data_IF_635260347595
#
_entry.id   IF_635260347595
#
_cell.length_a   1.000
_cell.length_b   1.000
_cell.length_c   1.000
_cell.angle_alpha   90.00
_cell.angle_beta   90.00
_cell.angle_gamma   90.00
#
_symmetry.space_group_name_H-M   'P 1'
#
loop_
_entity.id
_entity.type
_entity.pdbx_description
1 polymer ?
#
# COMPACT_ATOMS: atom_id res chain seq x y z
N UNK A 1 14.12 13.76 -2.96
CA UNK A 1 14.53 15.12 -4.13
C UNK A 1 14.85 14.37 -4.89
N UNK A 2 15.12 15.25 -6.44
CA UNK A 2 15.98 15.15 -7.39
C UNK A 2 17.28 15.74 -7.24
N UNK A 3 18.19 15.43 -7.90
CA UNK A 3 19.73 16.13 -7.59
C UNK A 3 19.53 17.07 -7.30
N UNK A 4 20.23 18.02 -6.72
CA UNK A 4 19.93 19.17 -6.30
C UNK A 4 20.88 20.09 -7.26
N UNK A 5 20.64 21.48 -7.77
CA UNK A 5 21.36 22.10 -8.62
C UNK A 5 22.89 22.37 -8.38
N UNK A 6 23.64 22.23 -9.74
CA UNK A 6 25.05 23.28 -9.96
C UNK A 6 24.22 24.19 -10.39
N UNK A 7 25.17 25.68 -9.85
CA UNK A 7 24.88 26.89 -9.94
C UNK A 7 22.96 27.67 -9.90
N UNK A 8 22.71 29.31 -9.94
CA UNK A 8 21.98 29.57 -9.43
C UNK A 8 20.26 28.75 -9.94
N UNK A 9 19.23 29.16 -8.72
CA UNK A 9 18.21 28.58 -8.60
C UNK A 9 17.13 29.33 -9.61
N UNK A 10 16.15 28.71 -10.04
CA UNK A 10 14.96 29.03 -10.47
C UNK A 10 14.05 30.02 -9.64
N UNK A 11 14.09 31.71 -9.99
CA UNK A 11 13.45 32.29 -8.74
C UNK A 11 14.00 32.59 -8.30
N UNK A 12 15.57 32.43 -8.06
CA UNK A 12 16.12 33.49 -7.59
C UNK A 12 16.74 32.41 -6.12
N UNK A 13 15.88 31.92 -5.37
CA UNK A 13 16.36 31.38 -4.26
C UNK A 13 15.51 29.74 -4.35
N UNK A 14 15.86 28.83 -3.25
CA UNK A 14 15.81 27.08 -2.89
C UNK A 14 14.11 27.73 -2.54
N UNK A 15 13.38 28.00 -1.98
CA UNK A 15 12.18 27.86 -1.19
C UNK A 15 11.01 28.29 -2.63
N UNK A 16 11.32 29.61 -3.76
CA UNK A 16 10.57 29.54 -4.62
C UNK A 16 10.70 28.99 -5.38
N UNK A 17 11.97 28.35 -5.97
CA UNK A 17 12.11 27.26 -6.88
C UNK A 17 11.31 26.11 -6.66
N UNK A 18 11.20 25.99 -5.46
CA UNK A 18 10.03 24.60 -4.95
C UNK A 18 8.37 24.52 -5.51
N UNK A 19 8.38 26.10 -4.99
CA UNK A 19 6.94 26.54 -5.10
C UNK A 19 7.00 26.59 -6.68
N UNK A 20 7.56 27.01 -7.83
CA UNK A 20 7.46 27.07 -9.33
C UNK A 20 7.39 25.83 -9.70
N UNK A 21 8.38 25.26 -9.21
CA UNK A 21 8.14 23.55 -9.73
C UNK A 21 6.91 22.55 -9.04
N UNK A 22 6.34 22.80 -7.90
CA UNK A 22 4.84 22.44 -7.49
C UNK A 22 3.95 22.91 -8.59
N UNK A 23 3.63 24.30 -8.67
CA UNK A 23 2.89 24.91 -9.23
C UNK A 23 2.83 24.19 -11.04
N UNK A 24 3.67 24.30 -11.87
CA UNK A 24 4.50 23.64 -12.97
C UNK A 24 3.85 22.58 -13.07
N UNK A 25 4.30 21.67 -11.86
CA UNK A 25 3.82 19.74 -12.13
C UNK A 25 2.16 19.81 -12.03
N UNK A 26 1.70 20.76 -11.19
CA UNK A 26 0.63 20.79 -10.67
C UNK A 26 -0.45 21.07 -12.56
N UNK A 27 0.11 22.26 -13.08
CA UNK A 27 -0.60 22.49 -14.20
C UNK A 27 -0.28 21.41 -15.73
N UNK A 28 0.95 20.83 -15.42
CA UNK A 28 1.37 19.69 -16.28
C UNK A 28 0.55 18.90 -16.19
N UNK A 29 0.34 18.29 -15.24
CA UNK A 29 -1.27 17.05 -14.60
C UNK A 29 -2.79 17.94 -14.87
N UNK A 30 -2.62 18.69 -14.86
CA UNK A 30 -3.84 19.40 -15.09
C UNK A 30 -4.55 19.42 -16.19
N UNK A 31 -3.39 19.70 -17.80
CA UNK A 31 -3.68 20.47 -19.09
C UNK A 31 -2.81 18.86 -19.98
N UNK A 32 -2.14 18.23 -19.38
CA UNK A 32 -1.33 17.51 -19.92
C UNK A 32 -0.11 18.39 -21.09
N UNK A 33 -0.07 19.21 -21.19
CA UNK A 33 0.94 19.91 -22.07
C UNK A 33 0.77 21.42 -21.53
N UNK A 34 2.54 21.81 -21.13
CA UNK A 34 2.64 23.31 -20.72
C UNK A 34 3.41 23.94 -21.69
N UNK A 35 3.76 25.18 -21.65
CA UNK A 35 4.40 26.17 -22.43
C UNK A 35 5.36 26.91 -21.67
N UNK A 36 6.98 25.95 -21.29
CA UNK A 36 8.01 26.92 -20.32
C UNK A 36 9.00 27.21 -21.06
N UNK A 37 9.99 28.43 -20.25
CA UNK A 37 11.52 28.26 -20.66
C UNK A 37 12.21 26.95 -20.55
N UNK A 38 12.87 26.67 -21.92
CA UNK A 38 13.71 25.26 -21.32
C UNK A 38 14.51 25.06 -20.32
N UNK A 39 15.06 26.04 -19.46
CA UNK A 39 15.63 25.94 -18.55
C UNK A 39 14.68 25.23 -17.09
N UNK A 40 13.28 25.81 -16.70
CA UNK A 40 12.53 25.41 -16.01
C UNK A 40 11.66 23.74 -16.43
N UNK A 41 11.17 23.66 -17.74
CA UNK A 41 11.26 22.33 -18.38
C UNK A 41 11.88 21.01 -17.70
N UNK A 42 13.28 21.49 -18.15
CA UNK A 42 14.26 20.18 -18.01
C UNK A 42 14.88 20.28 -16.20
N UNK A 43 14.10 20.95 -15.58
CA UNK A 43 14.06 21.09 -13.43
C UNK A 43 13.14 20.42 -13.47
N UNK A 44 11.68 20.86 -14.20
CA UNK A 44 10.57 19.66 -14.29
C UNK A 44 10.36 18.53 -13.98
N UNK A 45 11.14 17.79 -15.37
CA UNK A 45 11.09 16.74 -15.91
C UNK A 45 11.54 15.52 -14.59
N UNK A 46 12.59 15.27 -13.99
CA UNK A 46 12.86 14.78 -12.86
C UNK A 46 11.84 14.97 -11.24
N UNK A 47 11.23 15.58 -11.23
CA UNK A 47 10.09 15.88 -10.34
C UNK A 47 9.00 15.50 -10.94
N UNK A 48 8.44 15.67 -11.96
CA UNK A 48 7.16 15.38 -12.55
C UNK A 48 7.20 13.58 -12.94
N UNK A 49 8.17 13.19 -13.35
CA UNK A 49 8.95 11.79 -13.23
C UNK A 49 8.38 10.73 -12.20
N UNK A 50 9.03 11.37 -11.37
CA UNK A 50 9.16 10.85 -9.57
C UNK A 50 7.70 10.75 -9.05
N UNK A 51 6.80 11.78 -9.39
CA UNK A 51 5.62 12.14 -9.22
C UNK A 51 4.37 11.12 -9.64
N UNK A 52 4.50 10.59 -10.97
CA UNK A 52 4.07 9.80 -11.93
C UNK A 52 4.59 8.22 -11.03
N UNK A 53 5.94 8.08 -11.08
CA UNK A 53 6.50 6.75 -10.53
C UNK A 53 5.64 6.73 -9.03
N UNK A 54 5.40 7.50 -8.70
CA UNK A 54 4.70 7.24 -6.69
C UNK A 54 2.98 6.90 -7.15
N UNK A 55 2.70 7.65 -8.27
CA UNK A 55 1.12 7.77 -8.65
C UNK A 55 0.65 6.27 -9.32
N UNK A 56 1.55 5.22 -10.06
CA UNK A 56 2.07 4.08 -10.11
C UNK A 56 1.75 2.62 -9.20
N UNK A 57 2.55 3.67 -7.84
CA UNK A 57 2.59 2.37 -6.70
C UNK A 57 1.12 2.43 -6.25
N UNK A 58 0.49 3.67 -6.19
CA UNK A 58 -0.70 3.73 -5.96
C UNK A 58 -1.14 3.46 -4.46
N UNK A 59 -0.49 2.80 -3.67
CA UNK A 59 -0.53 2.95 -2.16
C UNK A 59 -1.00 4.70 -1.32
N UNK A 60 -0.99 4.36 -0.45
CA UNK A 60 -1.69 5.67 0.79
C UNK A 60 -0.56 6.26 0.94
N UNK A 61 0.75 5.35 1.10
CA UNK A 61 1.98 6.35 1.62
C UNK A 61 2.26 7.00 -0.06
N UNK A 62 2.07 6.67 -1.23
CA UNK A 62 2.20 7.50 -2.54
C UNK A 62 1.50 8.60 -2.79
N UNK A 63 0.28 8.42 -2.17
CA UNK A 63 -0.61 9.77 -2.48
C UNK A 63 -0.43 10.53 -1.18
N UNK A 64 -0.17 10.28 -0.08
CA UNK A 64 0.66 11.33 1.00
C UNK A 64 1.91 11.87 0.67
N UNK A 65 2.95 11.04 -0.25
CA UNK A 65 3.83 11.97 -0.55
C UNK A 65 4.11 12.70 -1.32
N UNK A 66 2.92 12.67 -2.59
CA UNK A 66 2.78 13.41 -3.57
C UNK A 66 1.31 14.99 -3.22
N UNK A 67 1.03 14.68 -2.38
CA UNK A 67 0.19 15.71 -1.66
C UNK A 67 1.69 17.00 -0.77
N UNK A 68 2.63 16.52 -0.59
CA UNK A 68 3.38 17.10 -0.20
C UNK A 68 4.07 18.44 -1.14
N UNK A 69 3.72 17.69 -2.66
CA UNK A 69 4.33 18.47 -3.78
C UNK A 69 2.59 19.47 -4.33
N UNK A 70 2.04 18.88 -4.22
CA UNK A 70 0.71 18.72 -5.41
C UNK A 70 -0.32 19.29 -4.23
N UNK A 71 -0.63 20.73 -3.83
CA UNK A 71 -1.88 20.34 -3.32
C UNK A 71 -3.36 20.59 -3.43
N UNK A 72 -3.10 20.56 -4.87
CA UNK A 72 -4.56 20.22 -5.47
C UNK A 72 -5.12 18.95 -5.46
N UNK A 73 -6.52 18.53 -4.63
CA UNK A 73 -6.79 17.11 -4.57
C UNK A 73 -6.84 16.70 -5.85
N UNK A 74 -7.89 17.20 -6.92
CA UNK A 74 -8.43 16.85 -8.13
C UNK A 74 -7.65 16.54 -8.83
N UNK A 75 -6.23 17.14 -8.69
CA UNK A 75 -5.18 16.90 -9.64
C UNK A 75 -4.75 15.82 -9.29
N UNK A 76 -4.33 15.63 -8.16
CA UNK A 76 -3.62 14.10 -7.17
C UNK A 76 -4.96 13.56 -7.35
N UNK A 77 -6.21 13.46 -7.45
CA UNK A 77 -6.92 12.59 -7.78
C UNK A 77 -6.99 11.90 -9.36
N UNK A 78 -6.94 12.62 -10.46
CA UNK A 78 -6.94 12.72 -11.51
C UNK A 78 -5.30 11.69 -11.88
N UNK A 79 -4.12 12.63 -11.33
CA UNK A 79 -2.96 11.72 -11.23
C UNK A 79 -2.63 10.09 -11.19
N UNK A 80 -3.51 9.79 -10.05
CA UNK A 80 -3.51 8.67 -9.87
C UNK A 80 -4.82 7.68 -10.59
N UNK A 81 -6.10 8.12 -11.21
CA UNK A 81 -6.91 7.50 -11.48
C UNK A 81 -7.22 7.60 -13.07
N UNK A 82 -6.46 8.49 -13.50
CA UNK A 82 -6.11 8.31 -15.09
C UNK A 82 -4.59 8.80 -15.59
N UNK A 83 -4.02 9.17 -15.12
CA UNK A 83 -2.36 9.63 -15.41
C UNK A 83 -1.90 8.16 -15.43
N UNK A 84 -1.87 7.51 -13.94
CA UNK A 84 -0.93 6.59 -13.79
C UNK A 84 -1.33 4.86 -14.14
N UNK A 85 -2.56 4.80 -14.65
CA UNK A 85 -3.00 3.97 -15.49
C UNK A 85 -2.46 3.78 -17.10
N UNK A 86 -2.54 4.72 -17.20
CA UNK A 86 -2.43 4.86 -18.87
C UNK A 86 -0.88 4.46 -19.02
N UNK A 87 0.04 5.24 -17.64
CA UNK A 87 1.52 4.71 -17.84
C UNK A 87 2.07 3.43 -17.47
N UNK A 88 1.44 2.77 -17.03
CA UNK A 88 1.69 1.68 -16.35
C UNK A 88 2.45 0.85 -16.99
N UNK A 89 2.90 0.42 -17.87
CA UNK A 89 3.65 -0.18 -18.55
C UNK A 89 5.09 0.37 -18.70
N UNK A 90 5.08 1.71 -19.00
CA UNK A 90 5.99 2.44 -19.35
C UNK A 90 7.06 2.71 -17.97
N UNK A 91 8.42 2.18 -18.60
CA UNK A 91 9.36 2.27 -17.27
C UNK A 91 10.44 3.41 -17.47
N UNK A 92 9.48 4.55 -16.91
CA UNK A 92 10.16 6.07 -17.38
C UNK A 92 10.18 6.87 -18.22
N UNK A 93 10.32 7.71 -18.55
CA UNK A 93 10.17 8.75 -19.90
C UNK A 93 9.00 9.40 -20.03
N UNK A 94 8.02 9.60 -18.81
CA UNK A 94 6.65 10.06 -18.98
C UNK A 94 6.63 11.30 -19.71
N UNK A 95 7.83 12.25 -19.59
CA UNK A 95 7.79 13.49 -20.27
C UNK A 95 8.44 13.75 -21.10
N UNK A 96 7.83 14.84 -22.47
CA UNK A 96 8.62 14.68 -23.45
C UNK A 96 8.85 16.53 -23.48
N UNK A 97 9.78 16.79 -24.05
CA UNK A 97 10.32 18.17 -24.15
C UNK A 97 10.84 18.56 -25.74
N UNK A 98 10.06 19.35 -26.23
CA UNK A 98 9.38 19.72 -27.85
C UNK A 98 10.42 21.24 -27.59
N UNK A 99 11.33 21.14 -28.40
CA UNK A 99 11.89 23.01 -28.44
C UNK A 99 10.86 23.77 -29.57
N UNK A 100 10.66 24.84 -28.86
CA UNK A 100 9.94 25.47 -29.86
C UNK A 100 11.09 26.86 -30.25
N UNK A 101 10.33 27.81 -30.63
CA UNK A 101 11.20 29.43 -30.82
C UNK A 101 11.24 30.35 -29.65
N UNK A 102 12.29 31.20 -29.66
CA UNK A 102 12.83 31.82 -28.48
C UNK A 102 11.57 33.04 -28.52
N UNK A 103 11.40 33.39 -27.23
CA UNK A 103 10.41 34.14 -26.79
C UNK A 103 10.57 35.73 -27.05
N UNK A 104 9.71 36.45 -27.99
CA UNK A 104 10.12 37.64 -28.36
C UNK A 104 10.49 38.89 -27.11
N UNK A 105 11.67 39.67 -27.54
CA UNK A 105 11.61 40.86 -26.08
C UNK A 105 13.32 39.83 -25.29
N UNK A 106 13.05 39.00 -24.77
CA UNK A 106 14.34 38.18 -23.96
C UNK A 106 14.90 37.30 -24.85
N UNK A 107 14.74 36.75 -26.11
CA UNK A 107 14.91 35.90 -26.81
C UNK A 107 15.16 34.45 -26.19
N UNK A 108 14.49 33.73 -24.35
CA UNK A 108 14.26 33.04 -23.78
C UNK A 108 14.32 31.87 -24.78
N UNK A 109 14.71 30.56 -24.39
CA UNK A 109 14.67 29.68 -25.41
C UNK A 109 13.65 29.05 -24.52
N UNK A 110 12.30 28.91 -25.47
CA UNK A 110 10.66 28.59 -24.81
C UNK A 110 10.80 26.86 -25.78
N UNK A 111 9.88 25.68 -24.65
CA UNK A 111 9.80 24.68 -24.70
C UNK A 111 8.36 24.01 -24.12
N UNK A 112 7.47 23.27 -25.38
CA UNK A 112 6.54 22.68 -24.72
C UNK A 112 7.24 21.51 -23.73
N UNK A 113 6.35 21.36 -22.68
CA UNK A 113 6.53 20.06 -22.16
C UNK A 113 5.10 19.50 -21.78
N UNK A 114 5.27 17.68 -21.98
CA UNK A 114 3.92 16.96 -22.58
C UNK A 114 4.67 15.90 -21.78
N UNK A 115 2.63 15.42 -21.44
CA UNK A 115 2.85 13.60 -20.78
C UNK A 115 2.94 12.55 -22.22
N UNK A 116 3.39 12.06 -22.35
CA UNK A 116 3.76 10.84 -22.98
C UNK A 116 2.47 9.84 -23.19
N UNK A 117 1.43 10.24 -23.15
CA UNK A 117 0.06 9.24 -23.32
C UNK A 117 -0.13 8.37 -24.34
N UNK A 118 0.86 8.38 -25.64
CA UNK A 118 1.29 7.12 -26.33
C UNK A 118 1.59 5.75 -25.63
N UNK A 119 0.86 4.67 -26.18
CA UNK A 119 1.37 3.66 -25.36
C UNK A 119 2.68 3.19 -25.92
N UNK A 120 3.68 2.45 -25.50
CA UNK A 120 5.30 2.16 -25.55
C UNK A 120 4.40 1.28 -26.82
N UNK A 121 5.72 1.00 -28.17
CA UNK A 121 5.10 0.14 -29.66
C UNK A 121 4.44 -1.31 -28.99
N UNK A 122 3.51 -1.73 -29.13
CA UNK A 122 2.83 -2.68 -28.87
C UNK A 122 4.02 -4.05 -28.85
N UNK A 123 5.24 -3.94 -29.61
CA UNK A 123 6.18 -5.40 -29.54
C UNK A 123 6.44 -4.93 -27.91
N UNK A 124 6.91 -4.01 -27.40
CA UNK A 124 7.32 -3.76 -25.68
C UNK A 124 6.48 -3.99 -24.86
N UNK A 125 4.91 -3.97 -25.41
CA UNK A 125 3.73 -4.05 -24.23
C UNK A 125 4.07 -5.45 -24.13
N UNK A 126 3.76 -5.83 -25.50
CA UNK A 126 3.59 -7.48 -25.89
C UNK A 126 4.28 -8.59 -24.88
N UNK A 127 5.81 -8.05 -25.15
CA UNK A 127 7.20 -8.90 -24.11
C UNK A 127 6.82 -8.67 -23.04
N UNK A 128 6.61 -7.33 -22.29
CA UNK A 128 6.59 -7.21 -20.65
C UNK A 128 5.16 -8.18 -20.06
N UNK A 129 4.27 -8.44 -21.10
CA UNK A 129 3.20 -9.38 -20.63
C UNK A 129 3.55 -10.72 -20.62
N UNK A 130 4.32 -10.94 -21.56
CA UNK A 130 5.15 -12.76 -21.74
C UNK A 130 5.78 -12.57 -20.58
N UNK A 131 6.81 -11.75 -20.49
CA UNK A 131 7.73 -12.15 -19.80
C UNK A 131 6.82 -11.86 -17.70
N UNK A 132 6.05 -11.07 -17.80
CA UNK A 132 5.36 -11.40 -16.36
C UNK A 132 4.48 -12.23 -16.30
N UNK A 133 3.80 -13.01 -17.38
CA UNK A 133 3.25 -14.51 -17.71
C UNK A 133 4.44 -15.57 -16.88
N UNK A 134 5.51 -15.30 -17.68
CA UNK A 134 6.77 -16.24 -17.66
C UNK A 134 6.99 -16.70 -16.13
N UNK A 135 7.14 -14.93 -15.50
CA UNK A 135 7.70 -15.24 -14.05
C UNK A 135 6.37 -14.96 -13.17
N UNK A 136 5.56 -15.26 -13.31
CA UNK A 136 4.28 -15.53 -12.37
C UNK A 136 4.12 -17.32 -12.58
N UNK A 137 4.60 -17.80 -13.95
CA UNK A 137 3.91 -19.31 -14.28
C UNK A 137 5.26 -20.02 -13.03
N UNK A 138 6.71 -19.43 -13.46
CA UNK A 138 8.08 -19.81 -12.77
C UNK A 138 7.95 -19.86 -11.01
N UNK A 139 6.94 -18.26 -10.66
CA UNK A 139 6.67 -18.34 -9.26
C UNK A 139 5.90 -19.54 -8.84
N UNK A 140 4.58 -19.90 -9.24
CA UNK A 140 3.94 -20.64 -9.04
C UNK A 140 4.31 -21.84 -8.91
N UNK A 141 5.68 -22.23 -10.66
CA UNK A 141 6.01 -23.69 -9.98
C UNK A 141 7.17 -23.89 -8.87
N UNK A 142 7.72 -22.95 -8.53
CA UNK A 142 8.75 -22.39 -7.51
C UNK A 142 7.50 -23.16 -6.17
N UNK A 143 6.47 -22.33 -6.19
CA UNK A 143 5.51 -22.45 -4.60
C UNK A 143 4.68 -23.90 -4.78
N UNK A 144 4.97 -24.64 -5.93
CA UNK A 144 4.12 -26.31 -6.93
C UNK A 144 4.66 -27.06 -5.74
N UNK A 145 6.13 -26.65 -6.49
CA UNK A 145 7.32 -27.74 -6.01
C UNK A 145 7.71 -27.43 -3.94
N UNK A 146 8.05 -26.30 -3.65
CA UNK A 146 7.97 -25.93 -2.03
C UNK A 146 6.64 -27.06 -1.68
N UNK A 147 5.30 -26.99 -1.94
CA UNK A 147 4.81 -27.72 -1.40
C UNK A 147 4.33 -29.12 -1.69
N UNK A 148 5.39 -29.60 -2.88
CA UNK A 148 5.32 -31.16 -2.86
C UNK A 148 6.69 -31.55 -2.13
N UNK A 149 7.56 -31.24 -1.71
CA UNK A 149 8.29 -31.18 -0.45
C UNK A 149 8.22 -31.54 0.54
N UNK A 150 6.75 -30.09 1.24
CA UNK A 150 5.66 -30.25 2.63
C UNK A 150 5.16 -31.73 2.31
N UNK A 151 5.06 -32.12 1.04
CA UNK A 151 3.66 -33.61 1.28
C UNK A 151 4.35 -35.08 1.61
N UNK A 152 5.73 -34.45 1.39
CA UNK A 152 6.46 -35.68 1.21
C UNK A 152 7.11 -36.04 2.10
N UNK A 153 7.16 -35.23 3.25
CA UNK A 153 7.32 -35.05 4.76
C UNK A 153 5.98 -35.43 5.63
N UNK A 154 4.92 -35.61 5.41
CA UNK A 154 3.72 -35.76 6.11
C UNK A 154 3.42 -37.74 5.92
N UNK A 155 4.00 -38.25 5.15
CA UNK A 155 3.65 -39.63 4.17
C UNK A 155 4.75 -40.53 5.12
N UNK A 156 5.33 -39.98 5.81
CA UNK A 156 6.55 -40.63 6.73
C UNK A 156 5.71 -40.73 8.26
N UNK A 157 5.13 -40.13 8.22
CA UNK A 157 4.63 -39.80 9.80
C UNK A 157 3.10 -40.18 9.76
N UNK A 158 2.89 -41.09 9.26
CA UNK A 158 1.24 -41.51 9.21
C UNK A 158 1.17 -43.04 9.48
N UNK A 159 2.01 -43.69 10.01
CA UNK A 159 1.86 -44.93 9.96
C UNK A 159 2.39 -45.91 11.74
N UNK A 160 1.00 -44.95 12.38
CA UNK A 160 0.42 -45.58 13.45
C UNK A 160 -0.78 -45.40 14.15
N UNK A 161 -1.21 -45.91 14.29
CA UNK A 161 -2.87 -45.82 15.33
C UNK A 161 -3.65 -45.61 14.89
N UNK A 162 -4.29 -46.58 14.25
CA UNK A 162 -6.01 -46.25 14.19
C UNK A 162 -6.86 -46.82 15.52
N UNK A 163 -7.84 -46.03 15.89
CA UNK A 163 -9.14 -46.47 16.02
C UNK A 163 -10.39 -45.90 16.91
N UNK A 164 -11.59 -46.05 15.78
CA UNK A 164 -12.68 -46.11 16.65
C UNK A 164 -13.57 -44.50 16.44
N UNK A 165 -14.64 -44.60 15.53
CA UNK A 165 -15.82 -44.12 16.23
C UNK A 165 -16.72 -43.44 15.45
N UNK A 166 -17.09 -42.82 14.18
CA UNK A 166 -18.37 -42.47 13.73
C UNK A 166 -19.60 -42.05 14.11
N UNK A 167 -19.78 -40.69 13.27
CA UNK A 167 -21.36 -40.92 12.88
C UNK A 167 -22.39 -39.34 13.49
N UNK A 168 -22.58 -38.36 12.91
CA UNK A 168 -23.47 -38.83 12.19
C UNK A 168 -24.52 -37.63 11.16
N UNK A 169 -23.98 -36.89 10.16
CA UNK A 169 -25.14 -36.69 8.77
C UNK A 169 -26.19 -35.05 9.40
N UNK A 170 -26.18 -34.45 8.19
CA UNK A 170 -26.86 -33.65 7.45
C UNK A 170 -27.94 -32.51 8.08
N UNK A 171 -28.25 -31.78 7.51
CA UNK A 171 -28.05 -30.61 6.24
C UNK A 171 -29.04 -29.09 6.59
N UNK A 172 -28.46 -28.76 5.54
CA UNK A 172 -29.26 -27.65 4.46
C UNK A 172 -29.18 -25.60 5.35
N UNK A 173 -28.71 -25.05 4.05
CA UNK A 173 -28.98 -23.74 3.65
C UNK A 173 -29.08 -22.45 4.82
N UNK A 174 -27.74 -21.87 4.23
CA UNK A 174 -27.85 -19.78 4.14
C UNK A 174 -28.31 -18.67 4.89
N UNK A 175 -27.46 -17.67 5.19
CA UNK A 175 -27.64 -16.54 5.58
C UNK A 175 -27.73 -15.83 7.06
N UNK A 176 -26.92 -15.87 7.77
CA UNK A 176 -26.36 -14.14 7.99
C UNK A 176 -25.02 -13.89 8.52
N UNK A 177 -24.39 -13.21 8.41
CA UNK A 177 -23.07 -12.69 8.62
C UNK A 177 -23.17 -12.29 10.33
N UNK A 178 -22.78 -13.23 11.26
CA UNK A 178 -22.12 -12.57 12.60
C UNK A 178 -20.83 -13.28 12.63
N UNK A 179 -19.65 -12.51 13.21
CA UNK A 179 -18.36 -13.32 13.10
C UNK A 179 -18.80 -13.84 14.53
N UNK A 180 -18.65 -15.37 14.39
CA UNK A 180 -18.75 -16.00 15.14
C UNK A 180 -16.90 -16.63 15.85
N UNK A 181 -16.46 -15.44 16.61
CA UNK A 181 -15.48 -15.71 17.56
C UNK A 181 -15.98 -16.58 18.37
N UNK A 182 -15.28 -17.83 18.21
CA UNK A 182 -15.53 -19.15 19.02
C UNK A 182 -15.15 -18.59 20.29
N UNK A 183 -15.64 -18.38 21.57
CA UNK A 183 -15.61 -17.63 22.96
C UNK A 183 -14.65 -19.11 23.58
N UNK A 184 -12.75 -18.35 23.96
CA UNK A 184 -12.16 -19.64 24.17
C UNK A 184 -12.44 -19.84 25.48
N UNK A 185 -12.14 -21.45 26.86
CA UNK A 185 -12.60 -21.50 27.83
C UNK A 185 -11.76 -20.93 28.67
N UNK A 186 -12.75 -20.13 29.57
CA UNK A 186 -12.87 -19.34 31.03
C UNK A 186 -12.74 -18.15 30.60
N UNK A 187 -13.05 -17.19 29.24
CA UNK A 187 -13.37 -16.18 29.01
C UNK A 187 -14.85 -15.66 28.74
N UNK A 188 -14.77 -14.09 29.06
CA UNK A 188 -16.02 -13.77 29.08
C UNK A 188 -16.55 -12.48 27.95
N UNK A 189 -17.64 -12.47 27.52
CA UNK A 189 -18.15 -11.03 26.57
C UNK A 189 -17.96 -9.93 27.25
N UNK A 190 -17.77 -8.80 26.88
CA UNK A 190 -17.62 -7.30 27.65
C UNK A 190 -19.29 -7.12 27.35
N UNK A 191 -20.06 -6.08 28.77
CA UNK A 191 -21.18 -5.42 28.62
C UNK A 191 -21.54 -5.05 27.40
N UNK A 192 -22.52 -4.11 26.97
CA UNK A 192 -22.51 -3.69 25.98
C UNK A 192 -22.48 -2.06 26.06
N UNK A 193 -22.08 -1.99 27.07
CA UNK A 193 -20.77 -0.62 27.32
C UNK A 193 -19.26 -0.60 27.03
N UNK A 194 -18.79 -2.09 26.63
CA UNK A 194 -17.72 -2.41 26.49
C UNK A 194 -17.24 -2.71 28.08
N UNK A 195 -17.57 -2.41 29.27
CA UNK A 195 -16.62 -2.65 30.45
C UNK A 195 -16.95 -4.49 30.77
N UNK A 196 -15.94 -4.31 31.85
CA UNK A 196 -15.68 -5.82 32.41
C UNK A 196 -16.96 -6.09 32.96
N UNK A 197 -17.38 -7.37 32.64
CA UNK A 197 -18.24 -8.54 33.72
C UNK A 197 -17.32 -8.08 34.95
N UNK A 198 -18.87 -8.56 36.14
CA UNK A 198 -18.30 -8.47 37.38
C UNK A 198 -17.35 -9.89 37.70
N UNK A 199 -16.36 -9.34 38.42
CA UNK A 199 -15.03 -10.22 38.99
C UNK A 199 -14.31 -10.31 37.70
N UNK A 200 -14.36 -9.66 36.05
CA UNK A 200 -13.29 -9.99 35.34
C UNK A 200 -12.25 -9.19 35.21
N UNK A 201 -10.78 -9.07 35.73
CA UNK A 201 -10.07 -7.76 35.93
C UNK A 201 -9.11 -8.11 34.48
N UNK A 202 -8.68 -9.07 33.66
CA UNK A 202 -7.98 -8.98 32.65
C UNK A 202 -8.68 -9.02 31.15
N UNK A 203 -7.84 -8.17 30.37
CA UNK A 203 -8.14 -8.01 28.97
C UNK A 203 -7.65 -8.59 28.40
N UNK A 204 -8.58 -9.51 27.41
CA UNK A 204 -7.97 -10.25 26.74
C UNK A 204 -8.12 -9.45 25.14
N UNK A 205 -7.30 -9.23 23.76
CA UNK A 205 -7.73 -9.22 22.59
C UNK A 205 -7.40 -10.16 21.20
N UNK A 206 -8.98 -10.48 21.07
CA UNK A 206 -8.38 -11.77 19.55
C UNK A 206 -7.60 -11.29 18.35
N UNK A 207 -7.46 -10.45 17.99
CA UNK A 207 -6.80 -10.16 16.94
C UNK A 207 -5.20 -10.23 17.15
N UNK A 208 -4.98 -9.62 18.59
CA UNK A 208 -3.28 -10.13 18.55
C UNK A 208 -2.98 -10.97 19.78
N UNK A 209 -3.62 -11.67 20.59
CA UNK A 209 -3.51 -13.37 21.48
C UNK A 209 -3.21 -12.68 22.53
N UNK A 210 -3.15 -11.04 22.50
CA UNK A 210 -2.68 -10.74 23.63
C UNK A 210 -3.55 -10.85 25.18
N UNK A 211 -3.40 -10.80 26.80
CA UNK A 211 -3.93 -10.95 27.42
C UNK A 211 -3.13 -9.29 28.51
N UNK A 212 -3.64 -8.45 28.97
CA UNK A 212 -3.49 -7.10 29.85
C UNK A 212 -3.70 -7.66 31.19
N UNK A 213 -2.83 -7.13 31.85
CA UNK A 213 -3.38 -7.56 33.33
C UNK A 213 -3.68 -5.59 34.10
N UNK A 214 -4.30 -5.82 34.86
CA UNK A 214 -5.12 -4.21 35.67
C UNK A 214 -3.26 -3.32 35.61
N UNK A 215 -2.13 -3.80 36.19
CA UNK A 215 -1.09 -2.92 36.48
C UNK A 215 -0.20 -2.31 35.53
N UNK A 216 -0.40 -3.55 33.91
CA UNK A 216 -0.01 -3.08 32.98
C UNK A 216 0.07 -1.95 32.26
N UNK A 217 0.82 -1.52 31.52
CA UNK A 217 1.24 -0.20 31.12
C UNK A 217 0.06 0.35 30.18
N UNK A 218 0.06 -0.60 29.28
CA UNK A 218 -1.13 -0.29 28.40
C UNK A 218 -2.43 -0.71 28.52
N UNK A 219 -2.44 -1.28 29.53
CA UNK A 219 -4.46 -1.62 30.44
C UNK A 219 -5.52 -0.95 30.29
N UNK A 220 -4.69 0.49 30.48
CA UNK A 220 -6.48 1.78 30.20
C UNK A 220 -6.28 2.19 28.58
N UNK A 221 -5.74 1.95 28.04
CA UNK A 221 -5.61 1.94 26.00
C UNK A 221 -6.11 0.99 25.45
N UNK A 222 -6.26 -0.36 26.11
CA UNK A 222 -6.69 -1.74 25.35
C UNK A 222 -8.35 -1.39 25.46
N UNK A 223 -8.61 -1.73 24.21
CA UNK A 223 -10.21 -2.24 24.19
C UNK A 223 -10.23 -3.94 24.06
N UNK A 224 -10.71 -4.16 25.09
CA UNK A 224 -10.74 -5.93 25.28
C UNK A 224 -12.07 -6.02 24.38
N UNK A 225 -11.88 -7.33 23.82
CA UNK A 225 -12.81 -7.90 23.35
C UNK A 225 -13.11 -9.12 23.58
N UNK A 226 -12.38 -9.71 24.80
CA UNK A 226 -12.59 -11.19 25.84
C UNK A 226 -12.03 -10.39 26.85
N UNK A 227 -12.77 -10.91 28.26
CA UNK A 227 -12.22 -10.79 29.50
C UNK A 227 -12.09 -12.33 30.52
N UNK A 228 -11.05 -12.14 30.64
CA UNK A 228 -10.31 -12.95 31.93
C UNK A 228 -10.64 -12.71 33.35
N UNK A 229 -10.56 -13.92 34.55
CA UNK A 229 -10.93 -13.87 36.02
C UNK A 229 -9.34 -13.67 35.85
N UNK A 230 -8.55 -14.23 35.73
CA UNK A 230 -7.48 -14.06 35.69
C UNK A 230 -5.98 -14.28 34.91
N UNK A 231 -4.59 -13.75 34.91
CA UNK A 231 -3.81 -14.71 33.87
C UNK A 231 -3.63 -15.74 33.49
N UNK A 232 -4.04 -16.56 34.50
CA UNK A 232 -3.92 -18.10 34.39
C UNK A 232 -4.98 -18.36 33.81
N UNK A 233 -6.10 -17.67 33.63
CA UNK A 233 -7.18 -18.51 32.64
C UNK A 233 -6.92 -17.54 31.05
N UNK A 234 -6.29 -16.76 31.18
CA UNK A 234 -6.07 -16.14 29.78
C UNK A 234 -4.46 -16.67 29.11
N UNK A 235 -3.89 -17.78 29.66
CA UNK A 235 -2.81 -18.49 29.45
C UNK A 235 -3.37 -19.82 28.88
N UNK A 236 -3.71 -20.42 29.87
CA UNK A 236 -5.03 -21.66 29.73
C UNK A 236 -6.00 -21.36 28.45
N UNK A 237 -6.51 -20.24 28.05
CA UNK A 237 -6.60 -19.52 26.34
C UNK A 237 -6.04 -20.24 25.48
N UNK A 238 -4.72 -19.65 25.53
CA UNK A 238 -3.54 -19.10 25.06
C UNK A 238 -3.05 -18.16 24.66
N UNK A 239 -3.87 -17.16 25.23
CA UNK A 239 -3.18 -15.79 25.59
C UNK A 239 -1.77 -15.82 25.68
N UNK A 240 -0.83 -14.41 25.41
CA UNK A 240 0.01 -14.67 25.55
C UNK A 240 0.54 -12.90 26.40
N UNK A 241 1.22 -12.87 27.73
CA UNK A 241 0.69 -11.59 28.20
C UNK A 241 1.75 -10.89 27.16
N UNK A 242 1.01 -9.07 27.27
CA UNK A 242 1.35 -8.13 26.84
C UNK A 242 2.72 -7.45 27.14
N UNK A 243 3.88 -7.05 26.48
CA UNK A 243 5.06 -6.89 26.71
C UNK A 243 5.87 -7.93 27.56
N UNK A 244 5.78 -9.46 27.43
CA UNK A 244 7.05 -10.03 27.84
C UNK A 244 7.31 -10.41 26.73
#
# INVERSE_FOLDING_TARGET
MPTPTKGPRVGGGPAHERLILANLATSLFEHDSITTTEAKAKRLRPLAERLITFAKRGDLHARRRVLTVVRDKGVVHRLFAEIAPDMAAREGGYTRITKIGARKGDRAPMVVIELVREPLSAKKATVKEAEGATRRAAKQEEAKAAAADTKAAEDAEKADETTAAQGTESTDASTDTASDTALPEGAALPNEDGSAPEGYTVKGNADSGKYHEPDGRYYGQTVAEFWFKDAAAAEAAGFTKAGS
#
